data_IF_561151781607
#
_entry.id   IF_561151781607
#
_cell.length_a   1.000
_cell.length_b   1.000
_cell.length_c   1.000
_cell.angle_alpha   90.00
_cell.angle_beta   90.00
_cell.angle_gamma   90.00
#
_symmetry.space_group_name_H-M   'P 1'
#
loop_
_entity.id
_entity.type
_entity.pdbx_description
1 polymer ?
#
# COMPACT_ATOMS: atom_id res chain seq x y z
N UNK A 1 -0.79 -7.50 28.03
CA UNK A 1 -0.62 -6.67 26.28
C UNK A 1 0.19 -6.17 25.86
N UNK A 2 0.96 -6.29 25.61
CA UNK A 2 2.69 -5.16 25.22
C UNK A 2 2.00 -5.22 23.83
N UNK A 3 1.14 -3.48 23.98
CA UNK A 3 1.09 -2.79 22.69
C UNK A 3 2.88 -2.92 22.09
N UNK A 4 3.01 -3.50 20.77
CA UNK A 4 4.41 -3.58 20.22
C UNK A 4 4.41 -2.12 19.76
N UNK A 5 5.31 -1.24 19.83
CA UNK A 5 6.12 -0.04 19.18
C UNK A 5 5.82 0.09 18.00
N UNK A 6 4.45 0.21 17.04
CA UNK A 6 4.36 0.34 15.62
C UNK A 6 4.24 1.82 15.65
N UNK A 7 4.75 1.95 14.46
CA UNK A 7 4.62 3.59 13.87
C UNK A 7 3.97 3.40 12.31
N UNK A 8 3.05 4.83 12.57
CA UNK A 8 2.73 4.82 11.02
C UNK A 8 3.48 6.16 10.64
N UNK A 9 4.29 6.06 9.55
CA UNK A 9 5.53 6.71 8.83
C UNK A 9 4.99 6.99 7.58
N UNK A 10 5.37 8.32 6.57
CA UNK A 10 4.55 8.19 5.13
C UNK A 10 5.75 6.90 4.48
N UNK A 11 4.95 6.63 3.59
CA UNK A 11 5.64 5.76 2.16
C UNK A 11 6.37 5.99 1.98
N UNK A 12 7.37 4.63 0.87
CA UNK A 12 8.31 5.22 0.02
C UNK A 12 8.29 4.66 -1.22
N UNK A 13 8.59 4.95 -2.03
CA UNK A 13 8.74 4.38 -3.51
C UNK A 13 9.31 2.83 -3.29
N UNK A 14 10.05 2.16 -2.40
CA UNK A 14 10.45 1.01 -2.00
C UNK A 14 9.43 0.43 -1.55
N UNK A 15 8.45 0.75 -0.42
CA UNK A 15 7.31 -0.11 0.07
C UNK A 15 6.39 -0.40 -1.22
N UNK A 16 5.97 0.79 -1.74
CA UNK A 16 5.25 0.65 -3.34
C UNK A 16 5.45 -0.82 -4.29
N UNK A 17 6.74 -0.49 -3.75
CA UNK A 17 7.62 -2.14 -4.99
C UNK A 17 7.48 -3.13 -3.73
N UNK A 18 7.09 -3.36 -3.00
CA UNK A 18 6.88 -4.33 -1.76
C UNK A 18 5.67 -4.60 -1.73
N UNK A 19 4.48 -3.75 -2.29
CA UNK A 19 3.30 -4.66 -2.24
C UNK A 19 3.22 -5.28 -3.36
N UNK A 20 3.88 -5.16 -4.14
CA UNK A 20 3.63 -6.10 -5.46
C UNK A 20 3.61 -7.42 -5.19
N UNK A 21 4.23 -7.63 -4.17
CA UNK A 21 4.50 -8.74 -3.93
C UNK A 21 3.15 -9.58 -2.92
N UNK A 22 2.41 -8.45 -2.46
CA UNK A 22 1.50 -8.91 -1.24
C UNK A 22 0.03 -9.73 -2.27
N UNK A 23 -0.08 -9.18 -3.44
CA UNK A 23 -1.06 -9.72 -4.16
C UNK A 23 -1.02 -11.05 -5.72
N UNK A 24 -0.72 -12.48 -5.21
CA UNK A 24 -0.48 -13.36 -5.95
C UNK A 24 -1.35 -13.75 -6.97
N UNK A 25 -2.63 -12.68 -6.54
CA UNK A 25 -3.97 -12.98 -7.29
C UNK A 25 -4.68 -11.85 -7.90
N UNK A 26 -5.02 -11.42 -8.96
CA UNK A 26 -6.17 -10.83 -9.69
C UNK A 26 -7.14 -10.52 -8.66
N UNK A 27 -7.91 -11.36 -7.80
CA UNK A 27 -8.61 -11.72 -6.83
C UNK A 27 -8.13 -10.53 -5.37
N UNK A 28 -6.82 -11.03 -4.90
CA UNK A 28 -6.27 -10.67 -3.77
C UNK A 28 -6.24 -8.94 -4.01
N UNK A 29 -5.86 -8.54 -5.17
CA UNK A 29 -5.49 -7.17 -5.68
C UNK A 29 -6.70 -6.27 -5.33
N UNK A 30 -8.23 -6.74 -6.20
CA UNK A 30 -9.12 -6.25 -6.40
C UNK A 30 -10.23 -6.10 -5.13
N UNK A 31 -9.71 -7.15 -3.88
CA UNK A 31 -10.01 -7.49 -2.53
C UNK A 31 -10.02 -5.87 -2.00
N UNK A 32 -8.48 -5.46 -2.29
CA UNK A 32 -7.78 -4.41 -1.84
C UNK A 32 -8.14 -3.12 -2.00
N UNK A 33 -7.37 -2.99 -3.61
CA UNK A 33 -7.37 -2.02 -4.12
C UNK A 33 -8.33 -1.26 -5.03
N UNK A 34 -9.90 -2.35 -5.05
CA UNK A 34 -10.99 -1.97 -5.78
C UNK A 34 -10.75 -2.77 -7.07
N UNK A 35 -12.28 -2.46 -7.34
CA UNK A 35 -12.44 -3.31 -8.75
C UNK A 35 -11.83 -3.02 -9.91
N UNK A 36 -11.26 -2.05 -10.15
CA UNK A 36 -10.63 -1.23 -11.45
C UNK A 36 -9.02 -1.53 -11.65
N UNK A 37 -8.52 -1.90 -10.16
CA UNK A 37 -6.97 -2.14 -10.22
C UNK A 37 -6.66 -3.64 -11.24
N UNK A 38 -5.61 -3.07 -11.77
CA UNK A 38 -4.81 -3.75 -13.50
C UNK A 38 -4.86 -5.23 -12.60
N UNK A 39 -4.50 -6.51 -13.17
CA UNK A 39 -4.02 -7.57 -12.85
C UNK A 39 -3.89 -8.60 -14.47
N UNK A 40 -2.72 -8.89 -14.62
CA UNK A 40 -1.46 -8.68 -14.06
C UNK A 40 -0.68 -7.43 -14.37
N UNK A 41 0.12 -6.71 -13.35
CA UNK A 41 0.25 -5.35 -13.38
C UNK A 41 2.48 -5.45 -13.48
N UNK A 42 2.44 -4.51 -13.96
CA UNK A 42 4.12 -3.85 -14.22
C UNK A 42 4.02 -3.24 -12.91
N UNK A 43 5.50 -2.66 -12.53
CA UNK A 43 5.61 -1.76 -11.58
C UNK A 43 5.09 -0.08 -11.68
N UNK A 44 4.98 0.29 -12.91
CA UNK A 44 4.68 1.51 -13.53
C UNK A 44 2.82 1.24 -13.15
N UNK A 45 2.19 0.59 -13.73
CA UNK A 45 0.85 0.06 -13.73
C UNK A 45 0.75 -0.08 -12.73
N UNK A 46 1.23 -0.50 -11.12
CA UNK A 46 0.97 -0.65 -10.09
C UNK A 46 1.18 0.68 -9.35
N UNK A 47 2.41 1.47 -9.33
CA UNK A 47 2.44 2.90 -9.13
C UNK A 47 1.06 3.72 -9.57
N UNK A 48 0.64 3.50 -10.82
CA UNK A 48 -0.50 4.45 -11.78
C UNK A 48 -1.66 3.79 -10.07
N UNK A 49 -2.16 2.80 -10.22
CA UNK A 49 -3.09 2.26 -10.34
C UNK A 49 -3.71 2.74 -8.34
N UNK A 50 -2.72 2.57 -7.69
CA UNK A 50 -2.10 3.04 -6.04
C UNK A 50 -1.78 4.36 -6.10
N UNK A 51 -2.14 5.07 -7.29
CA UNK A 51 -2.43 6.63 -7.14
C UNK A 51 -0.89 7.49 -6.58
N UNK A 52 0.31 6.44 -6.42
CA UNK A 52 1.39 7.18 -5.91
C UNK A 52 1.63 8.35 -6.15
N UNK A 53 1.91 9.60 -5.38
CA UNK A 53 2.72 10.43 -5.04
C UNK A 53 0.94 11.41 -5.44
N UNK A 54 -0.01 10.99 -6.12
CA UNK A 54 -1.31 11.50 -5.65
C UNK A 54 -2.16 11.80 -4.51
N UNK A 55 -2.13 10.23 -3.88
CA UNK A 55 -2.78 10.54 -2.60
C UNK A 55 -1.38 10.45 -1.63
N UNK A 56 -1.45 10.69 -0.41
CA UNK A 56 -0.61 10.71 0.99
C UNK A 56 -0.70 9.07 1.41
N UNK A 57 0.43 8.85 1.16
CA UNK A 57 0.81 6.93 1.25
C UNK A 57 1.57 7.00 2.70
N UNK A 58 1.00 6.00 3.38
CA UNK A 58 1.65 5.59 4.69
C UNK A 58 1.95 3.90 5.02
N UNK A 59 3.23 3.54 5.84
CA UNK A 59 3.14 2.35 6.33
C UNK A 59 3.25 2.39 7.39
N UNK A 60 2.89 1.25 7.86
CA UNK A 60 2.59 0.85 9.23
C UNK A 60 3.97 0.00 9.49
N UNK A 61 4.64 0.34 10.60
CA UNK A 61 6.05 -0.32 10.75
C UNK A 61 5.87 -0.90 12.20
N UNK A 62 6.98 -2.23 12.14
CA UNK A 62 6.81 -2.38 13.41
C UNK A 62 8.10 -2.18 14.56
N UNK A 63 8.83 -2.38 15.56
CA UNK A 63 9.95 -1.77 16.03
C UNK A 63 11.41 -2.30 15.50
N UNK A 64 11.36 -3.63 14.78
CA UNK A 64 12.38 -3.46 13.36
C UNK A 64 12.34 -3.38 12.06
N UNK A 65 11.45 -1.95 11.93
CA UNK A 65 10.79 -1.38 10.59
C UNK A 65 10.68 -2.37 9.72
N UNK A 66 10.02 -3.62 9.92
CA UNK A 66 9.34 -4.30 8.98
C UNK A 66 7.99 -3.68 8.27
N UNK A 67 7.58 -3.69 7.21
CA UNK A 67 6.05 -3.12 7.07
C UNK A 67 5.36 -4.21 7.25
N UNK A 68 4.05 -4.10 7.92
CA UNK A 68 3.13 -4.49 8.75
C UNK A 68 1.83 -4.21 7.88
N UNK A 69 1.62 -3.12 7.53
CA UNK A 69 0.35 -2.20 6.96
C UNK A 69 0.65 -1.45 5.80
N UNK A 70 -0.14 -1.06 4.63
CA UNK A 70 0.03 0.57 3.83
C UNK A 70 -1.33 0.56 4.12
N UNK A 71 -1.59 1.91 3.65
CA UNK A 71 -2.68 2.89 4.03
C UNK A 71 -2.46 4.18 2.90
N UNK A 72 -3.53 4.99 2.72
CA UNK A 72 -3.75 5.93 1.98
C UNK A 72 -5.41 7.13 2.71
N UNK A 73 -4.70 7.89 2.78
CA UNK A 73 -5.64 9.26 3.08
C UNK A 73 -6.02 10.49 2.23
N UNK A 74 -7.04 10.17 1.49
CA UNK A 74 -8.03 11.25 1.02
C UNK A 74 -9.00 12.13 1.09
N UNK A 75 -9.11 13.06 0.72
CA UNK A 75 -10.17 13.85 0.38
C UNK A 75 -11.69 12.95 -0.27
N UNK A 76 -12.50 12.49 0.62
CA UNK A 76 -13.46 11.77 -0.47
C UNK A 76 -14.14 12.74 -0.52
N UNK A 77 -14.65 14.21 -0.04
CA UNK A 77 -16.09 14.56 -0.37
C UNK A 77 -15.09 16.48 -0.68
N UNK A 78 -14.17 16.85 -0.99
CA UNK A 78 -14.01 18.42 -1.42
C UNK A 78 -14.05 19.07 0.23
#
# INVERSE_FOLDING_TARGET
MIVADIKLNAATEVDINRLISWFPTARSVRVWGGPKFRYPFTAETFFEDVHWQQIDSYRLVDPAGDMLAFGQIYERLG
#
